data_IF_258889090898
#
_entry.id   IF_258889090898
#
_cell.length_a   1.000
_cell.length_b   1.000
_cell.length_c   1.000
_cell.angle_alpha   90.00
_cell.angle_beta   90.00
_cell.angle_gamma   90.00
#
_symmetry.space_group_name_H-M   'P 1'
#
loop_
_entity.id
_entity.type
_entity.pdbx_description
1 polymer ?
#
# COMPACT_ATOMS: atom_id res chain seq x y z
N UNK A 1 -13.85 -19.53 -16.22
CA UNK A 1 -13.48 -17.86 -15.26
C UNK A 1 -14.16 -18.65 -13.81
N UNK A 2 -13.28 -17.90 -13.03
CA UNK A 2 -14.15 -18.48 -11.50
C UNK A 2 -14.63 -17.32 -11.24
N UNK A 3 -16.22 -18.07 -10.44
CA UNK A 3 -16.91 -17.23 -9.54
C UNK A 3 -16.06 -16.15 -8.38
N UNK A 4 -16.51 -14.95 -8.68
CA UNK A 4 -16.31 -14.07 -7.88
C UNK A 4 -16.09 -14.39 -6.36
N UNK A 5 -17.43 -14.81 -5.69
CA UNK A 5 -17.57 -15.48 -4.30
C UNK A 5 -16.55 -16.48 -4.31
N UNK A 6 -16.00 -17.66 -4.95
CA UNK A 6 -15.15 -18.36 -5.02
C UNK A 6 -13.85 -17.75 -4.20
N UNK A 7 -13.09 -16.35 -4.98
CA UNK A 7 -12.20 -15.74 -4.19
C UNK A 7 -12.53 -15.13 -3.28
N UNK A 8 -13.61 -14.77 -2.77
CA UNK A 8 -14.19 -14.12 -1.49
C UNK A 8 -13.82 -15.20 -0.20
N UNK A 9 -14.29 -15.89 -0.80
CA UNK A 9 -14.35 -17.92 0.03
C UNK A 9 -13.19 -18.19 0.17
N UNK A 10 -12.12 -18.48 -0.64
CA UNK A 10 -11.11 -18.78 -0.26
C UNK A 10 -10.21 -17.95 0.35
N UNK A 11 -10.18 -16.98 0.04
CA UNK A 11 -9.35 -15.61 0.88
C UNK A 11 -9.56 -15.53 2.43
N UNK A 12 -8.73 -15.89 2.81
CA UNK A 12 -8.78 -15.52 4.80
C UNK A 12 -7.52 -15.17 5.16
N UNK A 13 -7.21 -15.10 6.30
CA UNK A 13 -5.88 -14.63 7.21
C UNK A 13 -5.15 -15.66 7.22
N UNK A 14 -4.69 -16.01 6.50
CA UNK A 14 -3.81 -17.43 6.65
C UNK A 14 -2.63 -17.03 7.78
N UNK A 15 -2.53 -17.50 8.76
CA UNK A 15 -1.42 -17.39 10.04
C UNK A 15 -0.20 -18.16 9.64
N UNK A 16 -0.28 -19.26 9.15
CA UNK A 16 1.08 -20.08 9.00
C UNK A 16 1.17 -20.18 7.75
N UNK A 17 2.01 -19.90 6.41
CA UNK A 17 2.68 -20.61 5.17
C UNK A 17 3.87 -21.75 5.05
N UNK A 18 3.63 -22.48 4.23
CA UNK A 18 4.74 -23.39 3.45
C UNK A 18 5.62 -22.90 3.50
N UNK A 19 6.68 -23.04 4.42
CA UNK A 19 8.19 -21.96 4.22
C UNK A 19 8.99 -22.34 3.05
N UNK A 20 8.56 -24.01 2.18
CA UNK A 20 9.31 -24.58 1.77
C UNK A 20 8.69 -24.34 0.19
N UNK A 21 7.98 -23.24 0.10
CA UNK A 21 7.18 -22.73 -1.60
C UNK A 21 7.50 -21.56 -1.57
N UNK A 22 7.66 -20.95 -2.83
CA UNK A 22 7.57 -19.85 -3.50
C UNK A 22 6.88 -19.33 -4.43
N UNK A 23 6.43 -18.55 -4.03
CA UNK A 23 5.44 -17.61 -5.32
C UNK A 23 6.44 -17.13 -6.32
N UNK A 24 5.79 -17.68 -7.79
CA UNK A 24 6.49 -17.50 -8.81
C UNK A 24 6.66 -15.75 -8.68
N UNK A 25 7.58 -15.82 -9.62
CA UNK A 25 7.62 -13.95 -10.03
C UNK A 25 6.59 -13.34 -10.58
N UNK A 26 5.30 -14.46 -11.73
CA UNK A 26 4.69 -13.67 -12.47
C UNK A 26 3.68 -13.72 -11.51
N UNK A 27 3.38 -14.63 -10.65
CA UNK A 27 1.93 -14.22 -10.19
C UNK A 27 2.31 -13.39 -9.03
N UNK A 28 3.65 -13.07 -8.41
CA UNK A 28 3.81 -12.25 -7.19
C UNK A 28 3.69 -10.87 -7.88
N UNK A 29 4.31 -10.88 -9.53
CA UNK A 29 3.81 -9.64 -10.25
C UNK A 29 2.56 -9.14 -10.81
N UNK A 30 1.94 -9.74 -10.75
CA UNK A 30 0.21 -10.03 -10.70
C UNK A 30 -0.54 -9.33 -9.55
N UNK A 31 -0.21 -9.53 -8.91
CA UNK A 31 -0.43 -9.22 -6.70
C UNK A 31 -0.13 -8.07 -6.80
N UNK A 32 1.29 -7.20 -7.55
CA UNK A 32 1.77 -6.33 -6.67
C UNK A 32 1.03 -5.22 -7.73
N UNK A 33 0.67 -5.73 -9.13
CA UNK A 33 -0.20 -4.47 -10.05
C UNK A 33 -1.26 -4.86 -9.90
N UNK A 34 -1.93 -5.84 -9.22
CA UNK A 34 -3.46 -4.83 -8.46
C UNK A 34 -3.86 -4.04 -7.87
N UNK A 35 -2.64 -4.35 -6.46
CA UNK A 35 -1.99 -3.35 -5.55
C UNK A 35 -2.19 -1.82 -6.24
N UNK A 36 -0.98 -1.51 -7.00
CA UNK A 36 -1.05 -0.14 -7.93
C UNK A 36 -1.68 0.22 -9.06
N UNK A 37 -2.55 -0.68 -9.33
CA UNK A 37 -3.82 -0.47 -10.40
C UNK A 37 -5.15 -0.20 -9.57
N UNK A 38 -4.99 -0.36 -8.21
CA UNK A 38 -6.12 0.03 -7.03
C UNK A 38 -6.70 1.56 -7.26
N UNK A 39 -8.19 1.77 -7.23
CA UNK A 39 -8.81 3.25 -6.91
C UNK A 39 -8.09 3.82 -5.83
N UNK A 40 -7.90 5.20 -5.93
CA UNK A 40 -7.93 5.85 -4.61
C UNK A 40 -8.85 7.14 -4.54
N UNK A 41 -9.03 8.17 -3.63
CA UNK A 41 -9.51 9.07 -3.57
C UNK A 41 -8.56 10.39 -4.38
N UNK A 42 -9.53 10.66 -5.10
CA UNK A 42 -8.57 11.52 -6.12
C UNK A 42 -7.26 11.24 -7.19
N UNK A 43 -7.41 10.02 -7.03
CA UNK A 43 -5.88 9.04 -7.63
C UNK A 43 -4.77 9.64 -7.76
N UNK A 44 -4.30 9.99 -6.21
CA UNK A 44 -3.24 10.43 -5.70
C UNK A 44 -2.42 9.30 -5.68
N UNK A 45 -2.82 8.02 -5.68
CA UNK A 45 -2.08 6.75 -5.02
C UNK A 45 -0.72 6.48 -4.02
N UNK A 46 -2.20 6.92 -3.15
CA UNK A 46 -1.03 7.33 -1.80
C UNK A 46 -0.52 6.39 -0.88
N UNK A 47 0.11 5.36 -1.74
CA UNK A 47 0.93 4.35 -1.32
C UNK A 47 2.00 4.06 -1.82
N UNK A 48 3.46 3.59 -1.27
CA UNK A 48 4.33 3.28 -1.36
C UNK A 48 4.40 1.57 -0.90
N UNK A 49 4.96 0.26 -1.55
CA UNK A 49 5.10 -0.86 -1.38
C UNK A 49 6.28 -0.93 -1.33
N UNK A 50 6.83 -1.28 -0.24
CA UNK A 50 8.01 -2.29 -0.11
C UNK A 50 8.57 -4.09 0.32
N UNK A 51 8.61 -4.35 -0.45
CA UNK A 51 8.99 -6.26 -0.74
C UNK A 51 9.93 -6.48 0.01
N UNK A 52 9.93 -7.17 0.86
CA UNK A 52 10.91 -7.46 1.50
C UNK A 52 10.85 -9.08 1.50
N UNK A 53 12.04 -9.44 1.22
CA UNK A 53 12.56 -10.85 0.93
C UNK A 53 13.34 -11.72 1.65
N UNK A 54 14.74 -10.29 2.45
CA UNK A 54 15.38 -10.90 2.96
C UNK A 54 15.19 -11.35 4.14
N UNK A 55 15.43 -12.49 4.38
CA UNK A 55 15.01 -13.11 5.56
C UNK A 55 15.62 -12.57 7.10
N UNK A 56 16.67 -12.43 7.32
CA UNK A 56 17.48 -11.63 8.46
C UNK A 56 16.60 -10.32 8.68
N UNK A 57 16.40 -9.59 7.63
CA UNK A 57 15.13 -8.58 8.38
C UNK A 57 13.71 -9.21 8.38
N UNK A 58 13.33 -9.97 8.00
CA UNK A 58 12.00 -10.34 8.34
C UNK A 58 12.01 -11.03 9.85
N UNK A 59 13.27 -11.35 10.34
CA UNK A 59 12.97 -12.16 11.37
C UNK A 59 13.17 -10.72 12.72
N UNK A 60 14.09 -9.79 12.40
CA UNK A 60 13.89 -8.82 13.16
C UNK A 60 12.46 -7.94 12.62
N UNK A 61 11.85 -7.92 11.91
CA UNK A 61 10.46 -7.04 11.81
C UNK A 61 9.48 -8.02 12.96
N UNK A 62 9.42 -9.52 12.50
CA UNK A 62 8.61 -10.00 13.43
C UNK A 62 8.78 -10.05 14.71
N UNK A 63 10.06 -9.78 15.05
CA UNK A 63 10.42 -9.58 16.86
C UNK A 63 9.34 -8.32 17.16
N UNK A 64 9.25 -7.41 16.29
CA UNK A 64 8.20 -6.09 16.37
C UNK A 64 6.91 -6.24 15.74
N UNK A 65 6.78 -6.93 15.36
CA UNK A 65 5.47 -7.63 15.05
C UNK A 65 4.60 -8.73 15.90
N UNK A 66 4.61 -8.42 17.25
CA UNK A 66 4.22 -9.08 18.01
C UNK A 66 3.92 -10.68 18.03
N UNK A 67 5.91 -11.20 17.25
CA UNK A 67 6.56 -12.60 17.34
C UNK A 67 5.58 -13.46 16.16
N UNK A 68 4.67 -12.51 15.26
CA UNK A 68 3.82 -13.48 14.47
C UNK A 68 4.54 -13.88 13.09
N UNK A 69 3.97 -15.57 13.32
CA UNK A 69 5.16 -16.61 12.57
C UNK A 69 4.62 -16.31 10.92
N UNK A 70 3.83 -16.21 10.62
CA UNK A 70 3.42 -15.60 8.91
C UNK A 70 4.49 -14.29 8.78
N UNK A 71 5.04 -13.46 9.44
CA UNK A 71 5.81 -12.12 8.97
C UNK A 71 7.64 -12.98 8.23
N UNK A 72 7.72 -14.27 9.07
CA UNK A 72 9.03 -15.41 8.14
C UNK A 72 8.68 -16.53 7.38
N UNK A 73 7.43 -17.51 7.82
CA UNK A 73 6.72 -18.15 6.89
C UNK A 73 6.41 -18.16 5.92
N UNK A 74 5.84 -16.84 5.59
CA UNK A 74 5.40 -16.05 3.88
C UNK A 74 6.91 -16.01 2.92
N UNK A 75 6.06 -16.25 1.65
CA UNK A 75 7.41 -16.41 0.86
C UNK A 75 7.61 -14.63 0.49
N UNK A 76 6.95 -14.03 0.36
CA UNK A 76 6.64 -12.32 0.36
C UNK A 76 5.76 -11.48 1.30
N UNK A 77 6.93 -10.69 2.17
CA UNK A 77 6.13 -9.64 3.24
C UNK A 77 6.23 -8.20 2.23
N UNK A 78 4.83 -8.07 2.35
CA UNK A 78 4.50 -6.43 1.67
C UNK A 78 4.69 -5.12 2.67
N UNK A 79 5.08 -4.50 2.91
CA UNK A 79 4.58 -3.49 4.14
C UNK A 79 4.42 -2.19 2.97
N UNK A 80 3.25 -1.79 3.27
CA UNK A 80 2.47 -0.93 2.93
C UNK A 80 2.68 0.29 3.04
N UNK A 81 3.43 1.71 2.83
CA UNK A 81 3.46 2.75 3.10
C UNK A 81 2.27 3.96 2.69
N UNK A 82 1.81 4.49 3.53
CA UNK A 82 0.73 5.30 3.79
C UNK A 82 1.13 7.01 3.57
N UNK A 83 1.59 7.76 2.16
CA UNK A 83 2.20 8.66 2.57
C UNK A 83 1.63 9.81 2.51
N UNK A 84 2.75 10.93 3.31
CA UNK A 84 2.41 12.10 4.10
C UNK A 84 2.59 13.10 3.05
N UNK A 85 3.88 12.85 3.42
CA UNK A 85 4.44 14.61 2.71
C UNK A 85 4.33 14.50 1.11
N UNK A 86 4.32 13.28 0.68
CA UNK A 86 4.29 13.40 -0.84
C UNK A 86 3.13 13.89 -0.90
N UNK A 87 1.87 13.84 -0.19
CA UNK A 87 0.40 14.00 -1.14
C UNK A 87 0.05 15.45 -0.42
N UNK A 88 1.02 16.26 0.25
CA UNK A 88 0.71 17.92 0.29
C UNK A 88 0.26 18.68 -0.75
N UNK A 89 -0.53 19.58 0.00
CA UNK A 89 -1.04 20.64 -1.66
C UNK A 89 -0.05 20.79 -2.39
N UNK A 90 1.32 21.20 -2.31
CA UNK A 90 2.30 22.10 -3.19
C UNK A 90 3.41 21.31 -3.13
N UNK A 91 3.12 20.02 -3.04
CA UNK A 91 4.30 18.52 -3.36
C UNK A 91 4.74 18.69 -4.91
N UNK A 92 6.04 18.14 -5.30
CA UNK A 92 6.34 17.84 -6.52
C UNK A 92 5.22 16.50 -6.81
N UNK A 93 5.03 15.23 -5.71
CA UNK A 93 4.05 14.17 -5.96
C UNK A 93 2.77 14.31 -6.82
N UNK A 94 2.20 15.40 -5.94
CA UNK A 94 0.72 16.28 -6.93
C UNK A 94 0.82 16.68 -7.75
N UNK A 95 1.63 17.75 -8.23
CA UNK A 95 2.20 18.29 -9.42
C UNK A 95 2.05 16.82 -10.36
N UNK A 96 3.13 16.22 -9.95
CA UNK A 96 3.27 15.04 -11.36
C UNK A 96 2.30 14.25 -11.58
N UNK A 97 1.14 14.31 -10.36
CA UNK A 97 0.01 13.06 -10.64
C UNK A 97 -1.14 13.75 -11.72
N UNK A 98 -1.38 15.08 -11.17
CA UNK A 98 -2.24 16.11 -11.75
C UNK A 98 -1.77 15.67 -13.62
N UNK A 99 -0.16 16.19 -13.98
CA UNK A 99 0.57 15.95 -15.00
C UNK A 99 0.43 14.46 -15.81
N UNK A 100 -0.73 13.19 -15.10
CA UNK A 100 -0.59 12.38 -15.62
C UNK A 100 -1.93 12.40 -16.31
N UNK A 101 -2.56 13.08 -16.12
CA UNK A 101 -4.06 12.97 -16.12
C UNK A 101 -4.54 13.46 -18.07
N UNK A 102 -5.16 13.18 -18.48
CA UNK A 102 -5.19 12.92 -20.01
C UNK A 102 -5.29 14.18 -20.57
N UNK A 103 -6.56 14.62 -20.06
CA UNK A 103 -6.61 16.28 -20.64
C UNK A 103 -5.42 16.96 -20.03
N UNK A 104 -4.79 18.13 -21.50
CA UNK A 104 -3.33 18.76 -21.35
C UNK A 104 -3.90 20.15 -21.12
N UNK A 105 -5.16 20.55 -21.34
CA UNK A 105 -4.96 22.08 -21.83
C UNK A 105 -4.87 22.84 -20.48
N UNK A 106 -4.31 23.71 -21.07
CA UNK A 106 -3.98 24.74 -19.89
C UNK A 106 -4.75 24.94 -18.28
N UNK A 107 -6.04 25.39 -19.16
CA UNK A 107 -6.99 25.62 -18.38
C UNK A 107 -7.56 24.78 -17.59
N UNK A 108 -7.98 23.58 -18.23
CA UNK A 108 -7.99 22.46 -17.29
C UNK A 108 -7.20 22.28 -16.20
N UNK A 109 -5.61 21.74 -16.75
CA UNK A 109 -4.67 22.11 -15.89
C UNK A 109 -4.43 22.63 -14.81
N UNK A 110 -4.70 24.30 -15.05
CA UNK A 110 -5.25 25.00 -13.60
C UNK A 110 -5.88 24.89 -12.83
N UNK A 111 -7.21 24.42 -13.55
CA UNK A 111 -8.16 24.35 -12.89
C UNK A 111 -8.26 23.21 -11.64
N UNK A 112 -7.79 21.69 -12.33
CA UNK A 112 -7.21 21.09 -11.62
C UNK A 112 -6.24 21.25 -10.47
N UNK A 113 -5.07 21.95 -10.25
CA UNK A 113 -3.83 22.49 -9.67
C UNK A 113 -4.66 23.23 -8.32
N UNK A 114 -5.75 24.31 -9.22
CA UNK A 114 -6.66 24.66 -7.98
C UNK A 114 -7.21 24.12 -7.22
N UNK A 115 -8.09 22.78 -7.85
CA UNK A 115 -8.99 21.77 -7.19
C UNK A 115 -8.26 20.86 -6.21
N UNK A 116 -7.08 20.48 -6.65
CA UNK A 116 -6.18 19.84 -5.31
C UNK A 116 -5.89 20.40 -4.31
N UNK A 117 -5.00 21.53 -4.35
CA UNK A 117 -4.94 22.49 -3.88
C UNK A 117 -5.55 22.98 -2.80
N UNK A 118 -6.95 23.51 -3.23
CA UNK A 118 -7.88 23.62 -2.15
C UNK A 118 -8.73 22.69 -1.30
N UNK A 119 -8.48 21.22 -2.49
CA UNK A 119 -8.99 20.02 -1.48
C UNK A 119 -8.02 19.57 -0.44
N UNK A 120 -6.61 19.59 -0.30
CA UNK A 120 -5.79 19.62 0.29
C UNK A 120 -5.41 20.29 1.59
N UNK A 121 -5.46 21.57 1.37
CA UNK A 121 -5.67 22.77 2.53
C UNK A 121 -6.81 22.84 3.35
N UNK A 122 -7.91 22.62 2.30
CA UNK A 122 -9.36 22.85 3.54
C UNK A 122 -9.55 21.18 4.28
N UNK A 123 -9.11 20.32 3.63
CA UNK A 123 -9.79 18.90 4.64
C UNK A 123 -9.11 18.45 5.02
N UNK A 124 -7.14 18.65 4.91
CA UNK A 124 -5.96 18.38 5.62
C UNK A 124 -5.15 19.68 6.83
N UNK A 125 -5.23 20.47 5.93
CA UNK A 125 -4.75 21.76 7.09
C UNK A 125 -3.36 21.32 7.06
N UNK A 126 -2.57 21.02 6.38
CA UNK A 126 -0.99 20.22 6.74
C UNK A 126 -0.66 19.72 8.11
N UNK A 127 -2.22 18.94 8.37
CA UNK A 127 -2.09 18.15 9.34
C UNK A 127 -1.79 17.01 9.26
N UNK A 128 -0.41 16.15 9.51
CA UNK A 128 0.34 15.33 9.13
C UNK A 128 -0.58 13.82 9.90
N UNK A 129 -1.51 13.80 11.01
CA UNK A 129 -2.06 12.89 11.29
C UNK A 129 -3.98 12.72 10.33
N UNK A 130 -3.96 14.01 10.25
CA UNK A 130 -5.44 14.08 8.97
C UNK A 130 -4.70 13.47 7.64
N UNK A 131 -3.51 13.64 7.24
CA UNK A 131 -3.57 12.99 6.25
C UNK A 131 -2.80 11.50 6.28
N UNK A 132 -2.03 11.45 7.31
CA UNK A 132 -1.95 9.91 7.23
C UNK A 132 -3.13 8.86 7.50
N UNK A 133 -3.94 9.46 8.00
CA UNK A 133 -5.46 8.74 8.09
C UNK A 133 -6.18 8.54 6.73
N UNK A 134 -5.57 9.80 6.15
CA UNK A 134 -6.48 9.43 4.95
C UNK A 134 -6.25 8.56 3.54
N UNK A 135 -4.62 8.78 3.71
CA UNK A 135 -3.59 7.78 3.40
C UNK A 135 -3.77 6.62 3.31
N UNK A 136 -3.60 6.11 4.63
CA UNK A 136 -4.15 4.65 5.10
C UNK A 136 -5.13 4.00 4.75
N UNK A 137 -6.28 4.81 4.86
CA UNK A 137 -7.38 4.32 4.06
C UNK A 137 -7.49 3.82 2.85
N UNK A 138 -6.81 4.97 2.02
CA UNK A 138 -6.59 4.19 0.57
C UNK A 138 -5.58 3.38 0.43
N UNK A 139 -4.21 3.27 1.13
CA UNK A 139 -3.65 1.93 1.27
C UNK A 139 -4.60 0.95 1.61
N UNK A 140 -5.34 0.37 2.39
CA UNK A 140 -6.25 -0.18 2.54
C UNK A 140 -6.83 -0.75 1.77
N UNK A 141 -7.43 -0.39 0.51
CA UNK A 141 -8.19 -0.35 -1.19
C UNK A 141 -7.13 -1.12 -1.06
N UNK A 142 -5.66 -0.65 -1.65
CA UNK A 142 -4.75 -1.63 -2.04
C UNK A 142 -4.22 -2.90 -1.77
N UNK A 143 -4.38 -2.87 -0.36
CA UNK A 143 -4.12 -4.18 0.36
C UNK A 143 -5.05 -5.47 -0.22
N UNK A 144 -6.74 -4.74 -0.04
CA UNK A 144 -7.61 -5.75 0.07
C UNK A 144 -7.26 -6.45 -1.67
N UNK A 145 -7.22 -5.19 -2.43
CA UNK A 145 -6.89 -5.81 -3.88
C UNK A 145 -6.29 -6.60 -4.50
N UNK A 146 -4.87 -6.47 -3.64
CA UNK A 146 -3.19 -7.93 -3.65
C UNK A 146 -4.11 -8.38 -3.08
N UNK A 147 -5.04 -9.08 -1.79
CA UNK A 147 -5.48 -10.09 -1.35
C UNK A 147 -6.32 -10.59 -2.32
N UNK A 148 -7.27 -10.18 -2.69
CA UNK A 148 -8.19 -10.70 -4.11
C UNK A 148 -7.44 -11.19 -5.35
N UNK A 149 -6.57 -10.59 -5.76
CA UNK A 149 -5.52 -11.10 -6.48
C UNK A 149 -4.54 -12.59 -6.85
N UNK A 150 -4.18 -12.49 -4.90
CA UNK A 150 -3.62 -13.50 -4.96
C UNK A 150 -4.49 -15.04 -4.36
N UNK A 151 -5.81 -14.60 -3.80
CA UNK A 151 -6.57 -15.48 -3.70
C UNK A 151 -7.43 -15.90 -5.32
N UNK A 152 -7.61 -15.45 -6.20
CA UNK A 152 -7.80 -15.68 -7.48
C UNK A 152 -6.47 -16.27 -8.02
N UNK A 153 -5.54 -16.59 -7.23
CA UNK A 153 -4.60 -16.92 -8.20
C UNK A 153 -4.38 -18.48 -7.31
N UNK A 154 -4.84 -18.36 -6.17
CA UNK A 154 -4.90 -19.70 -5.13
C UNK A 154 -3.99 -19.55 -4.15
N UNK A 155 -3.23 -18.04 -3.83
CA UNK A 155 -2.26 -17.77 -2.86
C UNK A 155 -2.82 -17.11 -1.84
N UNK A 156 -2.28 -17.64 -0.76
CA UNK A 156 -2.58 -16.87 0.55
C UNK A 156 -1.93 -15.69 1.08
N UNK A 157 -2.96 -14.48 1.79
CA UNK A 157 -2.48 -13.63 2.05
C UNK A 157 -2.60 -13.65 3.84
N UNK A 158 -2.21 -12.35 4.49
CA UNK A 158 -2.64 -12.18 5.93
C UNK A 158 -2.31 -10.86 5.73
N UNK A 159 -3.91 -9.81 5.96
CA UNK A 159 -3.34 -8.51 6.70
C UNK A 159 -2.72 -8.46 8.04
N UNK A 160 -1.80 -7.85 8.00
CA UNK A 160 -1.36 -7.29 9.48
C UNK A 160 -1.47 -5.79 10.01
N UNK A 161 -1.99 -5.68 11.34
CA UNK A 161 -2.12 -3.83 11.82
C UNK A 161 -1.18 -4.57 13.47
N UNK A 162 -0.88 -5.69 13.83
CA UNK A 162 -0.38 -5.49 15.13
C UNK A 162 1.35 -5.61 14.95
N UNK A 163 1.77 -4.66 14.67
CA UNK A 163 3.05 -3.88 14.64
C UNK A 163 3.83 -3.07 15.05
N UNK A 164 5.42 -2.44 15.65
CA UNK A 164 5.76 -1.37 16.25
C UNK A 164 6.07 -0.54 15.04
N UNK A 165 5.45 0.55 14.76
CA UNK A 165 5.69 1.52 13.47
C UNK A 165 6.71 1.93 13.21
N UNK A 166 7.38 2.43 14.37
CA UNK A 166 8.37 3.34 14.65
C UNK A 166 9.80 2.34 14.12
N UNK A 167 9.68 0.97 15.00
CA UNK A 167 10.76 0.14 15.13
C UNK A 167 11.03 -0.59 13.98
N UNK A 168 9.93 -0.99 12.75
CA UNK A 168 9.83 -1.27 11.52
C UNK A 168 10.61 -0.22 10.48
N UNK A 169 10.27 1.20 10.97
CA UNK A 169 10.78 2.63 9.88
C UNK A 169 12.10 2.58 10.01
N UNK A 170 12.77 2.22 11.28
CA UNK A 170 14.26 2.09 11.79
C UNK A 170 14.70 0.69 11.59
N UNK A 171 14.08 -0.46 11.09
CA UNK A 171 14.75 -1.60 10.30
C UNK A 171 14.66 -1.70 8.63
N UNK A 172 13.82 -0.82 8.18
CA UNK A 172 13.82 -0.77 6.68
C UNK A 172 14.52 0.81 6.53
N UNK A 173 15.40 1.55 7.25
CA UNK A 173 15.54 2.45 7.24
C UNK A 173 14.55 3.88 6.47
N UNK A 174 13.16 3.78 7.00
CA UNK A 174 11.75 4.76 6.28
C UNK A 174 12.02 5.32 7.38
N UNK A 175 11.28 6.84 7.37
CA UNK A 175 11.16 8.24 8.00
C UNK A 175 9.30 7.82 7.82
N UNK A 176 9.16 7.28 9.09
CA UNK A 176 7.32 6.77 9.70
C UNK A 176 6.80 8.28 9.68
N UNK A 177 7.32 9.56 10.17
CA UNK A 177 6.78 10.82 10.07
C UNK A 177 6.26 11.77 8.56
N UNK A 178 7.10 10.69 6.98
CA UNK A 178 7.10 11.28 6.05
C UNK A 178 5.78 10.23 5.38
N UNK A 179 5.38 9.06 5.91
CA UNK A 179 4.65 7.69 5.36
C UNK A 179 4.11 7.21 6.39
#
# INVERSE_FOLDING_TARGET
MKDYLDIINFRHACKIFDENKKISKDDFRYILEAGRLSPSSTGLEQWDFVVVQNKELREKIREKSWNQVQVTSCSHLVVILAKISDVKADSKYVSDMIARRPDKTPEAHAQRVEFYKNFLKSNFKDDDELTFNWSHAQCMFAALNMMNAAAFKGIDSCPIEGFEREAIGEILNIDTKKT
#
